data_IF_899900103250
#
_entry.id   IF_899900103250
#
_cell.length_a   1.000
_cell.length_b   1.000
_cell.length_c   1.000
_cell.angle_alpha   90.00
_cell.angle_beta   90.00
_cell.angle_gamma   90.00
#
_symmetry.space_group_name_H-M   'P 1'
#
loop_
_entity.id
_entity.type
_entity.pdbx_description
1 polymer ?
#
# COMPACT_ATOMS: atom_id res chain seq x y z
N UNK A 1 62.53 19.87 14.88
CA UNK A 1 60.84 19.72 14.48
C UNK A 1 60.99 18.42 13.58
N UNK A 2 60.16 17.80 13.96
CA UNK A 2 59.50 16.97 13.29
C UNK A 2 57.67 16.69 13.13
N UNK A 3 57.69 17.34 11.86
CA UNK A 3 55.73 17.09 11.54
C UNK A 3 55.37 16.14 11.50
N UNK A 4 54.58 15.96 12.17
CA UNK A 4 53.26 14.90 12.50
C UNK A 4 52.06 15.04 11.34
N UNK A 5 52.06 14.63 10.46
CA UNK A 5 51.11 14.63 9.06
C UNK A 5 50.13 13.54 9.64
N UNK A 6 48.81 14.43 10.18
CA UNK A 6 47.77 13.34 10.10
C UNK A 6 46.64 13.30 9.15
N UNK A 7 46.92 11.63 8.56
CA UNK A 7 46.17 11.48 7.79
C UNK A 7 44.64 11.03 7.97
N UNK A 8 43.88 11.81 7.89
CA UNK A 8 42.34 11.84 8.06
C UNK A 8 41.88 10.77 7.25
N UNK A 9 41.50 9.55 7.74
CA UNK A 9 40.93 8.39 6.80
C UNK A 9 39.32 9.00 6.75
N UNK A 10 38.92 9.44 5.70
CA UNK A 10 37.52 9.39 5.37
C UNK A 10 36.85 8.16 5.31
N UNK A 11 36.48 7.63 5.76
CA UNK A 11 35.24 6.44 5.59
C UNK A 11 34.14 6.90 4.94
N UNK A 12 34.23 6.25 3.48
CA UNK A 12 33.04 6.99 2.96
C UNK A 12 31.85 5.41 2.89
N UNK A 13 31.10 5.47 4.13
CA UNK A 13 30.20 4.69 4.29
C UNK A 13 29.38 4.28 2.55
N UNK A 14 29.90 3.65 2.26
CA UNK A 14 29.41 3.20 0.99
C UNK A 14 27.80 2.64 1.08
N UNK A 15 27.14 3.55 -0.08
CA UNK A 15 25.41 3.64 0.08
C UNK A 15 25.46 1.79 0.07
N UNK A 16 24.48 1.17 0.74
CA UNK A 16 23.94 -0.51 0.20
C UNK A 16 23.01 -0.22 -0.82
N UNK A 17 23.00 0.90 -1.85
CA UNK A 17 22.03 1.10 -2.76
C UNK A 17 22.64 0.94 -4.02
N UNK A 18 23.92 0.30 -3.98
CA UNK A 18 24.67 0.19 -5.49
C UNK A 18 23.94 -1.20 -6.17
N UNK A 19 23.14 -1.92 -5.75
CA UNK A 19 22.81 -3.06 -6.49
C UNK A 19 21.08 -3.27 -6.61
N UNK A 20 20.71 -1.90 -6.62
CA UNK A 20 18.64 -1.95 -6.80
C UNK A 20 19.10 -1.53 -8.59
N UNK A 21 18.39 -2.51 -9.07
CA UNK A 21 17.52 -2.32 -10.58
C UNK A 21 16.53 -1.14 -9.92
N UNK A 22 17.05 -0.22 -10.69
CA UNK A 22 15.86 0.61 -10.49
C UNK A 22 14.67 0.46 -11.83
N UNK A 23 13.49 0.95 -11.56
CA UNK A 23 12.20 0.81 -12.31
C UNK A 23 10.83 0.17 -11.87
N UNK A 24 9.72 -0.07 -12.28
CA UNK A 24 8.72 -1.20 -12.36
C UNK A 24 8.96 -2.33 -12.34
N UNK A 25 8.60 -3.36 -11.34
CA UNK A 25 8.99 -4.65 -10.85
C UNK A 25 7.06 -5.53 -10.86
N UNK A 26 8.04 -6.67 -10.64
CA UNK A 26 6.15 -7.81 -10.59
C UNK A 26 5.64 -7.50 -9.36
N UNK A 27 4.81 -7.69 -9.04
CA UNK A 27 3.92 -7.27 -7.45
C UNK A 27 4.44 -7.91 -6.60
N UNK A 28 5.07 -9.29 -6.55
CA UNK A 28 5.80 -10.11 -5.67
C UNK A 28 7.21 -9.23 -5.42
N UNK A 29 7.92 -8.83 -6.62
CA UNK A 29 9.41 -8.06 -6.34
C UNK A 29 8.86 -6.48 -5.63
N UNK A 30 7.65 -6.06 -5.66
CA UNK A 30 7.51 -4.38 -5.30
C UNK A 30 7.29 -4.68 -3.78
N UNK A 31 6.20 -5.57 -3.34
CA UNK A 31 6.57 -5.90 -2.43
C UNK A 31 7.64 -6.09 -1.29
N UNK A 32 8.60 -6.97 -1.71
CA UNK A 32 9.95 -6.90 -0.96
C UNK A 32 10.28 -5.54 -0.88
N UNK A 33 10.37 -4.84 -2.41
CA UNK A 33 11.10 -3.29 -2.10
C UNK A 33 10.20 -2.87 -1.03
N UNK A 34 9.00 -2.50 -1.07
CA UNK A 34 7.86 -1.75 -0.09
C UNK A 34 8.59 -2.12 0.77
N UNK A 35 9.16 -3.29 1.66
CA UNK A 35 9.00 -3.52 2.82
C UNK A 35 10.75 -3.13 3.35
N UNK A 36 11.35 -3.56 2.33
CA UNK A 36 12.89 -3.15 2.48
C UNK A 36 13.24 -2.04 2.52
N UNK A 37 12.80 -0.86 1.42
CA UNK A 37 13.30 0.49 1.23
C UNK A 37 12.36 1.47 1.49
N UNK A 38 10.93 1.03 1.90
CA UNK A 38 10.26 2.11 1.98
C UNK A 38 9.64 2.17 2.94
N UNK A 39 9.20 1.49 3.66
CA UNK A 39 8.13 1.02 5.05
C UNK A 39 9.42 0.05 6.70
N UNK A 40 10.68 0.13 5.80
CA UNK A 40 11.84 -0.45 7.24
C UNK A 40 11.88 0.00 8.45
N UNK A 41 10.93 1.64 8.34
CA UNK A 41 11.36 2.40 9.56
C UNK A 41 9.66 2.95 10.11
N UNK A 42 8.98 2.39 9.18
CA UNK A 42 7.34 2.65 9.48
C UNK A 42 6.82 1.57 9.35
N UNK A 43 6.09 1.48 10.60
CA UNK A 43 5.36 -0.02 11.40
C UNK A 43 4.08 0.27 11.54
N UNK A 44 3.11 1.06 10.85
CA UNK A 44 2.19 1.39 10.84
C UNK A 44 1.27 0.78 9.67
N UNK A 45 0.10 0.09 9.99
CA UNK A 45 -0.62 0.18 9.18
C UNK A 45 -1.06 1.46 8.83
N UNK A 46 -1.91 1.45 7.16
CA UNK A 46 -2.54 2.39 6.49
C UNK A 46 -4.10 3.25 7.07
N UNK A 47 -4.83 2.39 6.83
CA UNK A 47 -6.16 2.35 7.73
C UNK A 47 -6.26 2.68 8.92
N UNK A 48 -5.69 1.72 9.78
CA UNK A 48 -5.85 1.65 11.22
C UNK A 48 -4.77 2.57 11.86
N UNK A 49 -3.35 2.51 11.65
CA UNK A 49 -2.59 3.11 12.23
C UNK A 49 -1.84 2.25 13.04
N UNK A 50 -2.52 0.52 13.16
CA UNK A 50 -1.66 -0.13 13.37
C UNK A 50 -0.31 -0.44 14.01
N UNK A 51 0.40 -0.79 14.53
CA UNK A 51 1.97 -1.41 15.18
C UNK A 51 1.92 -2.81 14.24
N UNK A 52 2.76 -2.87 13.49
CA UNK A 52 2.99 -4.17 13.24
C UNK A 52 4.56 -4.90 12.99
N UNK A 53 4.74 -5.18 12.56
CA UNK A 53 6.46 -6.38 12.90
C UNK A 53 6.61 -6.82 11.47
N UNK A 54 7.92 -7.27 10.54
CA UNK A 54 7.87 -7.90 9.88
C UNK A 54 9.09 -8.62 10.73
N UNK A 55 8.83 -10.15 10.40
CA UNK A 55 10.09 -11.03 11.20
C UNK A 55 9.98 -12.02 10.02
N UNK A 56 11.50 -12.35 9.14
CA UNK A 56 11.56 -13.22 8.45
C UNK A 56 12.24 -14.45 9.05
N UNK A 57 12.13 -14.54 10.65
CA UNK A 57 13.19 -15.37 11.59
C UNK A 57 12.54 -16.28 12.15
N UNK A 58 11.39 -15.75 12.69
CA UNK A 58 10.40 -16.68 13.78
C UNK A 58 9.37 -16.73 13.05
N UNK A 59 8.43 -17.53 13.60
CA UNK A 59 7.11 -18.14 13.75
C UNK A 59 6.34 -17.51 14.87
N UNK A 60 6.27 -16.00 14.53
CA UNK A 60 5.28 -15.51 15.72
C UNK A 60 3.76 -15.84 15.67
N UNK A 61 3.16 -16.54 14.84
CA UNK A 61 1.91 -16.95 15.07
C UNK A 61 1.78 -18.54 15.23
N UNK A 62 2.53 -19.25 14.89
CA UNK A 62 2.65 -20.90 15.12
C UNK A 62 1.88 -21.46 14.01
N UNK A 63 2.13 -21.15 13.11
CA UNK A 63 1.43 -21.64 11.62
C UNK A 63 2.91 -22.33 10.78
N UNK A 64 3.90 -22.38 11.29
CA UNK A 64 4.97 -23.42 10.61
C UNK A 64 5.81 -22.42 9.49
N UNK A 65 5.10 -21.57 9.44
CA UNK A 65 6.01 -19.83 8.67
C UNK A 65 7.14 -18.53 9.11
N UNK A 66 7.76 -18.57 8.69
CA UNK A 66 8.39 -17.74 9.80
C UNK A 66 8.83 -16.22 8.44
N UNK A 67 7.92 -16.36 7.52
CA UNK A 67 7.81 -15.13 6.90
C UNK A 67 6.84 -14.24 7.52
N UNK A 68 6.87 -13.86 8.29
CA UNK A 68 5.74 -12.72 9.40
C UNK A 68 5.44 -11.76 9.27
N UNK A 69 4.70 -10.57 9.29
CA UNK A 69 4.22 -9.84 9.08
C UNK A 69 2.80 -9.34 9.98
N UNK A 70 3.18 -9.61 11.38
CA UNK A 70 2.03 -9.29 12.66
C UNK A 70 2.02 -8.30 12.95
N UNK A 71 0.15 -7.95 13.18
CA UNK A 71 0.09 -6.71 14.12
C UNK A 71 -0.14 -6.65 15.30
N UNK A 72 -0.20 -5.76 16.11
CA UNK A 72 0.41 -5.14 17.34
C UNK A 72 -1.76 -4.61 17.64
N UNK A 73 -2.71 -5.47 17.57
CA UNK A 73 -3.73 -4.81 17.75
C UNK A 73 -4.33 -4.06 19.27
N UNK A 74 -3.70 -3.85 19.96
CA UNK A 74 -3.68 -2.91 21.15
C UNK A 74 -3.79 -1.55 21.02
N UNK A 75 -1.93 -1.75 20.05
CA UNK A 75 -1.60 -0.20 19.89
C UNK A 75 -2.67 0.81 19.13
N UNK A 76 -3.90 0.42 18.13
CA UNK A 76 -4.60 1.00 17.51
C UNK A 76 -5.90 0.70 17.94
N UNK A 77 -6.06 0.00 18.39
CA UNK A 77 -7.62 -0.36 19.54
C UNK A 77 -8.73 -1.09 18.28
N UNK A 78 -7.69 -1.77 17.17
CA UNK A 78 -8.20 -2.63 16.00
C UNK A 78 -8.92 -4.18 16.82
N UNK A 79 -10.10 -4.46 16.41
CA UNK A 79 -11.12 -5.62 16.68
C UNK A 79 -11.56 -6.26 16.04
N UNK A 80 -11.04 -7.39 15.63
CA UNK A 80 -11.62 -8.13 14.27
C UNK A 80 -13.05 -8.07 14.40
N UNK A 81 -13.34 -7.75 12.51
CA UNK A 81 -14.76 -7.90 12.57
C UNK A 81 -15.36 -9.67 12.78
N UNK A 82 -14.36 -10.25 11.79
CA UNK A 82 -14.56 -11.58 12.21
C UNK A 82 -13.14 -12.38 12.37
N UNK A 83 -13.29 -13.14 13.52
CA UNK A 83 -12.67 -13.20 14.76
C UNK A 83 -11.73 -14.54 13.70
N UNK A 84 -13.12 -15.31 13.19
CA UNK A 84 -13.31 -16.40 12.98
C UNK A 84 -13.29 -17.02 11.70
N UNK A 85 -12.64 -17.69 10.67
CA UNK A 85 -13.15 -18.07 9.47
C UNK A 85 -14.68 -18.65 9.30
N UNK A 86 -15.28 -18.92 8.35
CA UNK A 86 -16.41 -19.46 8.49
C UNK A 86 -16.73 -21.49 8.58
N UNK A 87 -15.46 -21.76 8.98
CA UNK A 87 -14.64 -23.22 9.41
C UNK A 87 -14.51 -22.93 10.83
N UNK A 88 -14.56 -22.16 11.35
CA UNK A 88 -14.55 -21.92 12.78
C UNK A 88 -12.86 -21.32 13.06
N UNK A 89 -11.98 -21.91 12.34
CA UNK A 89 -10.51 -21.60 12.41
C UNK A 89 -10.12 -19.79 13.03
N UNK A 90 -9.27 -19.57 13.45
CA UNK A 90 -8.76 -18.45 13.78
C UNK A 90 -8.25 -17.73 12.17
N UNK A 91 -9.33 -15.96 12.20
CA UNK A 91 -8.94 -15.76 10.74
C UNK A 91 -7.52 -14.86 10.53
N UNK A 92 -6.66 -15.91 10.38
CA UNK A 92 -4.94 -15.04 10.06
C UNK A 92 -4.94 -14.02 9.52
N UNK A 93 -6.25 -13.90 8.88
CA UNK A 93 -5.76 -11.77 7.97
C UNK A 93 -5.94 -11.02 8.94
N UNK A 94 -6.82 -11.54 10.31
CA UNK A 94 -6.67 -10.48 10.68
C UNK A 94 -5.73 -10.23 11.99
N UNK A 95 -5.18 -11.15 11.88
CA UNK A 95 -3.56 -10.53 12.65
C UNK A 95 -2.34 -10.23 12.14
N UNK A 96 -2.45 -10.44 10.20
CA UNK A 96 -1.63 -9.88 9.83
C UNK A 96 -1.34 -8.79 8.81
N UNK A 97 -0.74 -7.90 8.18
CA UNK A 97 -0.56 -6.93 6.85
C UNK A 97 -0.71 -8.22 5.87
N UNK A 98 -1.83 -7.21 5.00
CA UNK A 98 -1.52 -7.52 3.62
C UNK A 98 -1.03 -6.11 2.64
N UNK A 99 -0.49 -6.14 1.77
CA UNK A 99 0.74 -5.13 0.65
C UNK A 99 -1.20 -4.86 0.36
N UNK A 100 -1.62 -3.57 0.12
CA UNK A 100 -3.12 -3.06 -0.38
C UNK A 100 -2.67 -2.26 -1.37
N UNK A 101 -3.34 -2.75 -2.43
CA UNK A 101 -3.72 -2.22 -3.46
C UNK A 101 -4.83 -0.95 -3.76
N UNK A 102 -4.48 0.51 -3.34
CA UNK A 102 -5.21 1.58 -3.05
C UNK A 102 -6.24 1.63 -4.47
N UNK A 103 -5.43 1.44 -5.84
CA UNK A 103 -6.04 1.53 -7.22
C UNK A 103 -6.62 -0.37 -7.00
N UNK A 104 -7.83 -1.04 -7.20
CA UNK A 104 -7.38 -1.95 -7.03
C UNK A 104 -7.06 -2.59 -8.65
N UNK A 105 -6.61 -4.12 -8.57
CA UNK A 105 -6.38 -4.67 -9.54
C UNK A 105 -7.48 -4.52 -10.78
N UNK A 106 -8.47 -5.25 -10.50
CA UNK A 106 -9.56 -4.82 -11.23
C UNK A 106 -9.70 -3.55 -12.29
N UNK A 107 -9.60 -2.54 -11.00
CA UNK A 107 -10.05 -1.00 -11.78
C UNK A 107 -8.50 -0.90 -13.02
N UNK A 108 -7.31 -1.38 -12.41
CA UNK A 108 -6.26 -1.60 -13.49
C UNK A 108 -5.97 -2.42 -14.65
N UNK A 109 -7.29 -3.14 -14.55
CA UNK A 109 -7.23 -4.32 -15.65
C UNK A 109 -7.89 -5.12 -16.46
N UNK A 110 -9.61 -4.49 -16.25
CA UNK A 110 -10.78 -5.13 -16.21
C UNK A 110 -11.15 -4.25 -17.70
N UNK A 111 -10.56 -2.86 -18.17
CA UNK A 111 -10.70 -2.85 -19.67
C UNK A 111 -9.59 -3.35 -20.30
N UNK A 112 -8.46 -4.19 -20.20
CA UNK A 112 -7.75 -4.78 -20.91
C UNK A 112 -8.02 -5.75 -21.78
N UNK A 113 -7.74 -6.63 -22.96
CA UNK A 113 -7.74 -7.43 -23.71
C UNK A 113 -7.19 -8.78 -23.02
N UNK A 114 -6.29 -9.00 -21.87
CA UNK A 114 -5.75 -9.86 -21.17
C UNK A 114 -6.81 -10.46 -20.12
N UNK A 115 -7.50 -8.82 -19.33
CA UNK A 115 -9.05 -9.56 -18.30
C UNK A 115 -9.70 -10.37 -19.00
N UNK A 116 -10.16 -10.45 -19.84
CA UNK A 116 -11.38 -10.49 -20.74
C UNK A 116 -10.71 -11.99 -21.65
N UNK A 117 -9.97 -12.51 -21.63
CA UNK A 117 -9.70 -13.62 -22.77
C UNK A 117 -9.92 -15.20 -21.38
N UNK A 118 -9.55 -14.86 -20.35
CA UNK A 118 -9.61 -16.06 -19.89
C UNK A 118 -10.84 -16.20 -18.44
N UNK A 119 -11.77 -15.70 -19.23
CA UNK A 119 -13.44 -15.86 -18.41
C UNK A 119 -13.13 -17.09 -17.49
N UNK A 120 -11.95 -17.35 -16.50
CA UNK A 120 -11.78 -18.26 -15.60
C UNK A 120 -10.83 -17.99 -14.65
N UNK A 121 -11.35 -17.85 -13.12
CA UNK A 121 -10.13 -18.03 -12.51
C UNK A 121 -8.81 -17.45 -12.15
N UNK A 122 -8.06 -16.64 -13.19
CA UNK A 122 -6.99 -15.71 -13.21
C UNK A 122 -6.66 -14.87 -14.01
N UNK A 123 -7.88 -13.72 -14.15
CA UNK A 123 -7.63 -12.50 -15.05
C UNK A 123 -6.67 -11.54 -15.12
N UNK A 124 -6.44 -11.66 -13.66
CA UNK A 124 -5.25 -10.57 -12.98
C UNK A 124 -3.92 -11.25 -13.04
N UNK A 125 -3.89 -12.71 -13.03
CA UNK A 125 -2.60 -13.26 -13.14
C UNK A 125 -2.21 -13.78 -14.86
N UNK A 126 -2.92 -13.44 -15.89
CA UNK A 126 -2.65 -14.15 -17.25
C UNK A 126 -2.38 -12.23 -17.31
N UNK A 127 -3.33 -11.07 -16.82
CA UNK A 127 -3.20 -9.46 -17.03
C UNK A 127 -1.47 -9.67 -16.45
N UNK A 128 -0.72 -9.73 -15.37
CA UNK A 128 0.27 -9.69 -14.74
C UNK A 128 1.59 -11.01 -15.64
N UNK A 129 1.18 -11.85 -16.71
CA UNK A 129 1.80 -12.43 -17.31
C UNK A 129 2.40 -12.16 -18.90
N UNK A 130 0.78 -11.19 -19.56
CA UNK A 130 0.76 -11.19 -20.80
C UNK A 130 0.56 -9.71 -21.54
N UNK A 131 0.62 -8.74 -20.40
CA UNK A 131 0.65 -7.19 -20.46
C UNK A 131 1.71 -6.35 -19.48
N UNK A 132 2.57 -6.10 -20.02
CA UNK A 132 3.82 -5.27 -19.41
C UNK A 132 2.89 -4.25 -18.27
N UNK A 133 2.29 -3.46 -19.19
CA UNK A 133 1.64 -2.20 -18.64
C UNK A 133 0.62 -2.57 -17.37
N UNK A 134 -0.01 -3.59 -17.73
CA UNK A 134 -0.73 -3.69 -16.22
C UNK A 134 0.63 -4.51 -15.25
N UNK A 135 1.06 -5.53 -15.56
CA UNK A 135 2.60 -5.61 -14.43
C UNK A 135 2.81 -4.61 -13.79
N UNK A 136 3.28 -3.35 -14.46
CA UNK A 136 3.95 -2.55 -13.88
C UNK A 136 3.04 -1.47 -13.30
N UNK A 137 1.70 -1.40 -13.35
CA UNK A 137 0.58 -0.80 -12.88
C UNK A 137 0.39 -1.21 -11.53
N UNK A 138 0.25 -2.59 -11.44
CA UNK A 138 0.14 -3.84 -10.50
C UNK A 138 1.12 -3.71 -9.26
N UNK A 139 2.66 -3.82 -10.16
CA UNK A 139 3.59 -3.59 -9.51
C UNK A 139 4.26 -1.93 -8.92
N UNK A 140 3.16 -1.31 -9.17
CA UNK A 140 3.67 0.53 -8.75
C UNK A 140 3.80 0.84 -7.49
N UNK A 141 4.67 0.94 -6.43
CA UNK A 141 5.04 1.35 -5.21
C UNK A 141 4.42 2.48 -4.56
N UNK A 142 4.08 3.15 -5.59
CA UNK A 142 3.05 4.45 -5.04
C UNK A 142 1.35 3.97 -4.69
N UNK A 143 0.57 3.04 -5.39
CA UNK A 143 -0.24 2.28 -5.66
C UNK A 143 -0.18 0.86 -3.88
N UNK A 144 0.88 0.79 -2.95
CA UNK A 144 1.28 -0.05 -2.40
C UNK A 144 1.30 0.58 -1.06
N UNK A 145 0.49 -0.12 0.25
CA UNK A 145 0.40 0.11 1.26
C UNK A 145 0.24 -1.22 2.46
N UNK A 146 0.81 -1.27 3.56
CA UNK A 146 0.53 -1.93 4.15
C UNK A 146 -0.72 -1.90 5.33
N UNK A 147 -1.20 -2.95 5.00
CA UNK A 147 -3.44 -2.97 5.64
C UNK A 147 -3.18 -3.81 6.34
N UNK A 148 -4.35 -3.61 7.60
CA UNK A 148 -4.38 -4.78 8.19
C UNK A 148 -5.27 -6.17 6.68
N UNK A 149 -4.88 -7.56 7.22
CA UNK A 149 -5.55 -8.02 5.96
C UNK A 149 -7.10 -8.50 6.01
N UNK A 150 -7.73 -8.66 6.91
CA UNK A 150 -8.96 -8.41 7.26
C UNK A 150 -9.39 -6.98 6.78
N UNK A 151 -9.40 -6.05 6.77
CA UNK A 151 -9.86 -4.92 6.00
C UNK A 151 -9.54 -4.63 4.22
N UNK A 152 -8.42 -5.23 4.05
CA UNK A 152 -7.62 -5.51 2.81
C UNK A 152 -9.02 -6.17 2.27
N UNK A 153 -9.28 -7.32 3.22
CA UNK A 153 -10.04 -8.95 1.91
C UNK A 153 -11.73 -7.92 2.26
N UNK A 154 -11.96 -7.21 3.38
CA UNK A 154 -13.12 -6.70 3.06
C UNK A 154 -13.76 -5.52 2.11
N UNK A 155 -12.80 -4.42 2.25
CA UNK A 155 -12.50 -3.69 0.96
C UNK A 155 -12.49 -4.17 -0.35
N UNK A 156 -11.77 -5.45 -0.61
CA UNK A 156 -11.70 -6.03 -1.84
C UNK A 156 -11.66 -5.16 -3.14
N UNK A 157 -12.14 -4.83 -4.13
CA UNK A 157 -12.43 -3.64 -4.92
C UNK A 157 -13.31 -3.03 -5.21
N UNK A 158 -13.84 -2.67 -3.61
CA UNK A 158 -14.94 -1.61 -3.67
C UNK A 158 -14.75 -0.24 -3.45
N UNK A 159 -15.20 0.72 -4.31
CA UNK A 159 -14.61 2.31 -4.73
C UNK A 159 -14.85 3.01 -3.00
N UNK A 160 -14.22 3.85 -3.23
CA UNK A 160 -13.56 4.88 -1.93
C UNK A 160 -15.05 5.65 -1.92
N UNK A 161 -15.57 5.80 -0.93
CA UNK A 161 -16.81 6.62 -0.36
C UNK A 161 -17.01 7.38 0.98
N UNK A 162 -17.95 8.03 1.04
CA UNK A 162 -19.21 8.04 2.62
C UNK A 162 -19.88 7.26 2.53
N UNK A 163 -19.90 6.68 3.53
CA UNK A 163 -20.91 5.99 4.10
C UNK A 163 -22.10 6.40 5.09
N UNK A 164 -23.28 6.76 5.18
CA UNK A 164 -23.94 7.07 6.21
C UNK A 164 -23.66 6.03 7.71
N UNK A 165 -23.80 7.47 8.54
CA UNK A 165 -24.28 6.30 9.72
C UNK A 165 -22.32 6.43 10.15
N UNK A 166 -21.84 5.47 11.47
CA UNK A 166 -20.41 5.37 12.03
C UNK A 166 -20.68 3.93 12.51
N UNK A 167 -20.43 2.48 11.58
CA UNK A 167 -20.32 1.28 11.90
C UNK A 167 -18.94 1.02 12.36
N UNK A 168 -18.68 1.12 13.35
CA UNK A 168 -17.23 0.51 14.07
C UNK A 168 -17.01 -0.56 13.95
N UNK A 169 -17.35 -1.34 12.79
CA UNK A 169 -16.85 -3.09 12.86
C UNK A 169 -15.80 -3.29 13.35
N UNK A 170 -14.55 -2.87 12.84
CA UNK A 170 -13.22 -2.92 13.27
C UNK A 170 -13.19 -1.98 14.89
N UNK A 171 -13.49 -2.37 15.94
CA UNK A 171 -13.56 -1.48 16.95
C UNK A 171 -13.10 -0.25 17.01
N UNK A 172 -12.09 0.25 17.54
CA UNK A 172 -11.69 2.06 17.15
C UNK A 172 -10.97 2.59 16.10
N UNK A 173 -10.58 1.32 15.24
CA UNK A 173 -9.88 1.75 13.71
C UNK A 173 -11.41 2.24 13.20
N UNK A 174 -11.23 3.79 12.31
CA UNK A 174 -11.55 4.49 11.67
C UNK A 174 -11.84 4.13 10.04
N UNK A 175 -12.55 2.99 9.84
CA UNK A 175 -12.29 2.31 8.10
C UNK A 175 -14.10 1.68 8.64
N UNK A 176 -14.98 2.24 7.80
CA UNK A 176 -16.05 1.84 7.28
C UNK A 176 -15.67 0.49 5.98
N UNK A 177 -16.90 -0.42 5.92
CA UNK A 177 -16.77 -0.78 4.79
C UNK A 177 -18.98 -1.48 4.63
N UNK A 178 -19.10 -0.80 3.69
CA UNK A 178 -20.93 -1.18 3.29
C UNK A 178 -21.06 -2.60 2.04
N UNK A 179 -20.94 -3.38 2.18
CA UNK A 179 -21.10 -4.77 1.40
C UNK A 179 -22.65 -4.49 0.39
N UNK A 180 -23.08 -3.83 0.87
CA UNK A 180 -24.51 -3.55 0.51
C UNK A 180 -24.50 -2.44 -0.94
N UNK A 181 -23.77 -1.44 -0.77
CA UNK A 181 -23.40 -0.38 -1.73
C UNK A 181 -21.92 -0.16 -2.09
N UNK A 182 -21.22 -1.60 -1.95
CA UNK A 182 -19.86 -1.55 -2.15
C UNK A 182 -18.97 -0.29 -2.39
N UNK A 183 -18.92 0.19 -0.96
CA UNK A 183 -18.40 1.22 -0.47
C UNK A 183 -17.23 0.69 0.48
N UNK A 184 -16.01 1.50 0.54
CA UNK A 184 -15.27 1.77 1.87
C UNK A 184 -15.17 3.32 2.02
N UNK A 185 -15.11 3.31 3.32
CA UNK A 185 -14.63 4.94 3.98
C UNK A 185 -13.55 4.80 5.12
N UNK A 186 -12.87 5.73 4.13
CA UNK A 186 -11.46 5.98 5.23
C UNK A 186 -11.20 6.73 5.72
N UNK A 187 -10.36 7.15 7.19
CA UNK A 187 -10.33 8.28 7.98
C UNK A 187 -10.48 9.43 7.04
N UNK A 188 -11.09 10.85 7.87
CA UNK A 188 -10.49 12.04 7.11
C UNK A 188 -9.65 12.05 6.78
N UNK A 189 -8.28 11.91 7.63
CA UNK A 189 -6.67 12.25 7.41
C UNK A 189 -6.30 11.31 6.53
N UNK A 190 -6.86 10.42 5.68
CA UNK A 190 -6.25 9.55 4.31
C UNK A 190 -7.00 9.82 3.57
N UNK A 191 -7.79 10.93 3.51
CA UNK A 191 -8.74 10.77 2.06
C UNK A 191 -7.85 11.68 1.23
N UNK A 192 -7.05 12.95 1.35
CA UNK A 192 -6.10 13.13 0.65
C UNK A 192 -4.91 12.06 0.20
N UNK A 193 -4.08 11.17 0.99
CA UNK A 193 -3.26 10.47 0.29
C UNK A 193 -3.57 9.57 -0.37
N UNK A 194 -5.41 8.79 -0.17
CA UNK A 194 -6.22 7.76 -1.46
C UNK A 194 -5.91 9.00 -2.47
N UNK A 195 -6.62 9.85 -2.66
CA UNK A 195 -7.17 11.07 -4.08
C UNK A 195 -5.83 11.25 -4.46
N UNK A 196 -4.68 11.26 -4.05
CA UNK A 196 -3.20 11.34 -4.89
C UNK A 196 -3.04 10.34 -5.44
N UNK A 197 -2.83 9.00 -4.61
CA UNK A 197 -2.68 7.99 -5.51
C UNK A 197 -3.72 7.52 -6.66
N UNK A 198 -5.17 7.73 -6.13
CA UNK A 198 -5.52 7.78 -7.50
C UNK A 198 -5.24 8.67 -8.92
N UNK A 199 -5.05 9.87 -8.16
CA UNK A 199 -5.01 10.51 -9.34
C UNK A 199 -3.33 10.20 -10.20
N UNK A 200 -2.56 9.76 -9.47
CA UNK A 200 -1.56 9.86 -9.98
C UNK A 200 -1.88 8.07 -10.81
N UNK A 201 -2.56 7.33 -10.12
CA UNK A 201 -2.65 6.23 -11.09
C UNK A 201 -3.17 5.80 -12.48
N UNK A 202 -4.51 6.97 -12.15
CA UNK A 202 -5.01 7.43 -13.47
C UNK A 202 -4.32 8.09 -14.61
N UNK A 203 -2.95 9.17 -14.26
CA UNK A 203 -2.27 10.00 -14.99
C UNK A 203 -1.40 8.93 -15.86
N UNK A 204 -0.47 7.86 -14.99
CA UNK A 204 0.92 7.32 -15.21
C UNK A 204 0.03 5.54 -15.76
N UNK A 205 -0.87 5.39 -15.19
CA UNK A 205 -1.29 3.94 -15.92
C UNK A 205 -2.65 3.87 -16.40
N UNK A 206 -3.43 5.00 -16.85
CA UNK A 206 -4.49 4.65 -17.00
C UNK A 206 -5.63 3.92 -16.50
N UNK A 207 -5.86 4.48 -15.28
CA UNK A 207 -6.81 3.68 -14.31
C UNK A 207 -7.86 3.88 -13.80
N UNK A 208 -8.76 3.10 -14.55
CA UNK A 208 -10.20 3.36 -15.32
C UNK A 208 -11.11 3.99 -13.83
N UNK A 209 -11.41 5.15 -13.41
CA UNK A 209 -12.60 5.88 -12.54
C UNK A 209 -13.83 6.18 -12.68
N UNK A 210 -14.86 6.08 -12.37
CA UNK A 210 -16.00 6.72 -12.86
C UNK A 210 -16.03 8.43 -12.61
N UNK A 211 -16.54 9.01 -13.80
CA UNK A 211 -16.36 10.77 -13.78
C UNK A 211 -16.70 11.10 -12.61
N UNK A 212 -17.95 10.76 -11.76
CA UNK A 212 -18.20 11.34 -10.26
C UNK A 212 -17.42 11.12 -8.99
N UNK A 213 -16.29 9.92 -9.68
CA UNK A 213 -15.08 9.13 -8.29
C UNK A 213 -14.29 10.66 -8.67
N UNK A 214 -13.78 10.54 -9.87
CA UNK A 214 -12.62 11.94 -9.68
C UNK A 214 -13.19 13.28 -9.34
N UNK A 215 -14.14 13.61 -9.26
CA UNK A 215 -14.57 15.02 -8.84
C UNK A 215 -14.11 14.61 -6.83
N UNK A 216 -14.39 13.81 -6.29
CA UNK A 216 -14.38 13.41 -5.20
C UNK A 216 -12.62 13.46 -4.75
N UNK A 217 -12.48 13.11 -5.74
CA UNK A 217 -10.70 13.14 -5.09
C UNK A 217 -10.45 13.72 -5.32
N UNK A 218 -10.32 14.73 -5.90
CA UNK A 218 -9.86 15.81 -6.38
C UNK A 218 -10.44 16.97 -5.14
N UNK A 219 -11.35 16.90 -4.80
CA UNK A 219 -11.85 17.43 -3.53
C UNK A 219 -11.16 17.33 -2.42
N UNK A 220 -10.90 15.53 -1.94
CA UNK A 220 -10.31 14.63 -1.07
C UNK A 220 -8.96 15.34 -0.64
N UNK A 221 -7.99 15.60 -2.55
CA UNK A 221 -7.23 16.47 -2.51
C UNK A 221 -7.20 17.65 -1.98
N UNK A 222 -7.48 18.50 -1.94
CA UNK A 222 -7.53 19.93 -1.53
C UNK A 222 -8.16 20.11 -0.43
N UNK A 223 -8.75 18.99 0.44
CA UNK A 223 -9.22 19.10 1.77
C UNK A 223 -7.99 18.19 3.01
N UNK A 224 -7.49 17.69 2.21
CA UNK A 224 -6.36 16.58 3.60
C UNK A 224 -4.88 17.07 2.32
N UNK A 225 -4.62 17.87 2.94
CA UNK A 225 -3.08 18.45 2.65
C UNK A 225 -2.07 17.53 2.36
N UNK A 226 -0.72 17.61 1.94
CA UNK A 226 0.22 16.75 1.98
C UNK A 226 0.97 16.78 2.89
N UNK A 227 1.58 15.53 3.52
CA UNK A 227 1.78 15.31 4.98
C UNK A 227 3.65 14.86 4.77
N UNK A 228 4.06 15.22 5.53
CA UNK A 228 5.69 14.49 5.79
C UNK A 228 5.97 13.08 5.26
N UNK A 229 4.89 12.02 5.47
CA UNK A 229 5.45 10.90 5.94
C UNK A 229 5.01 10.48 4.05
N UNK A 230 4.15 11.12 3.56
CA UNK A 230 3.68 10.90 2.19
C UNK A 230 4.96 11.78 1.65
N UNK A 231 5.85 13.10 1.83
CA UNK A 231 6.85 13.07 0.89
C UNK A 231 7.72 12.43 1.07
N UNK A 232 8.46 11.99 2.49
CA UNK A 232 9.22 10.80 2.96
C UNK A 232 9.08 9.79 1.62
N UNK A 233 7.66 9.02 1.91
CA UNK A 233 7.64 7.87 1.15
C UNK A 233 7.78 7.92 -0.16
N UNK A 234 7.22 9.61 -0.84
CA UNK A 234 7.36 9.65 -2.33
C UNK A 234 8.83 9.76 -2.90
N UNK A 235 9.57 10.05 -2.00
CA UNK A 235 11.30 10.42 -1.76
C UNK A 235 11.86 8.99 -1.89
N UNK A 236 11.31 7.84 -1.29
CA UNK A 236 12.09 6.97 -1.29
C UNK A 236 11.61 6.03 -2.85
N UNK A 237 10.32 6.01 -3.17
CA UNK A 237 9.86 5.84 -3.96
C UNK A 237 11.13 5.66 -5.37
N UNK A 238 10.99 7.22 -5.53
CA UNK A 238 11.66 8.13 -6.74
C UNK A 238 13.31 7.64 -6.83
N UNK A 239 13.80 6.73 -5.47
CA UNK A 239 15.05 6.07 -5.43
C UNK A 239 15.20 4.65 -6.05
N UNK A 240 14.36 4.45 -5.40
CA UNK A 240 13.65 3.02 -5.72
C UNK A 240 13.38 2.38 -7.53
N UNK A 241 12.07 3.22 -7.46
CA UNK A 241 11.18 3.00 -8.91
C UNK A 241 11.56 3.68 -9.69
N UNK A 242 12.20 4.99 -9.71
CA UNK A 242 12.77 6.05 -10.47
C UNK A 242 11.29 7.19 -10.95
N UNK A 243 10.55 7.54 -10.36
CA UNK A 243 9.86 8.30 -10.83
C UNK A 243 9.04 8.78 -9.43
N UNK A 244 8.28 9.94 -9.26
CA UNK A 244 7.58 10.51 -8.16
C UNK A 244 6.16 10.80 -8.35
N UNK A 245 5.33 10.57 -7.40
CA UNK A 245 3.62 11.38 -7.55
C UNK A 245 3.59 12.39 -7.79
N UNK A 246 3.36 13.24 -8.44
CA UNK A 246 3.48 14.03 -8.99
C UNK A 246 2.65 15.31 -7.90
N UNK A 247 1.63 14.56 -8.30
CA UNK A 247 0.49 15.25 -6.65
C UNK A 247 0.90 15.52 -5.25
N UNK A 248 2.31 14.41 -5.16
CA UNK A 248 2.95 14.47 -3.78
C UNK A 248 4.25 15.29 -3.95
N UNK A 249 4.69 15.04 -4.65
CA UNK A 249 6.27 15.59 -5.15
C UNK A 249 6.25 17.04 -4.92
N UNK A 250 5.59 17.67 -5.97
CA UNK A 250 5.47 19.29 -6.16
C UNK A 250 5.16 19.89 -4.69
N UNK A 251 4.50 19.40 -3.63
CA UNK A 251 4.28 20.32 -2.86
C UNK A 251 5.32 19.78 -1.22
N UNK A 252 6.76 18.88 -1.65
CA UNK A 252 7.65 18.13 -0.67
C UNK A 252 8.76 19.73 -0.91
N UNK A 253 9.02 20.13 0.50
CA UNK A 253 9.87 20.86 0.36
C UNK A 253 11.38 19.69 0.11
N UNK A 254 12.49 20.79 -0.41
CA UNK A 254 13.92 19.60 0.10
C UNK A 254 14.47 20.00 1.08
#
# INVERSE_FOLDING_TARGET
>A
MRAFVFIILVIFSGSILADVKVGFVSFSSAKKRAEKYIYHDQDKTFYCRCDYVFDDTHDLDGDGNTKESMIKPKSCGYTPRNPLTKKGKPNERAGRIEWEHIVPAAQLGQHRACWKKNGKDNARTNCAKTDEAFENAEGDLHNLVPAVGELNADRSDFSFGEIDGEHRAYGHCDFEVSFESELAEPPLNLRGDIARIYLYMIKTHDAQVMPEKLGMFKLWNDIDPVDKWECERDKRILIIQGNSNIFVGQHCSD
#
